data_IF_899328083145
#
_entry.id   IF_899328083145
#
_cell.length_a   1.000
_cell.length_b   1.000
_cell.length_c   1.000
_cell.angle_alpha   90.00
_cell.angle_beta   90.00
_cell.angle_gamma   90.00
#
_symmetry.space_group_name_H-M   'P 1'
#
loop_
_entity.id
_entity.type
_entity.pdbx_description
1 polymer ?
#
# COMPACT_ATOMS: atom_id res chain seq x y z
N UNK A 1 -14.69 16.54 -0.96
CA UNK A 1 -14.74 15.73 -1.18
C UNK A 1 -13.99 14.46 -0.63
N UNK A 2 -13.68 14.43 0.63
CA UNK A 2 -13.73 13.07 1.82
C UNK A 2 -14.97 12.77 1.95
N UNK A 3 -15.91 13.53 2.70
CA UNK A 3 -17.52 13.31 3.09
C UNK A 3 -17.81 12.72 1.33
N UNK A 4 -17.97 13.17 0.54
CA UNK A 4 -18.29 12.25 -1.11
C UNK A 4 -17.88 11.02 -0.88
N UNK A 5 -16.78 11.09 -0.78
CA UNK A 5 -15.59 9.25 -0.86
C UNK A 5 -16.21 8.75 -0.69
N UNK A 6 -16.38 8.73 1.03
CA UNK A 6 -17.44 8.36 2.20
C UNK A 6 -18.77 7.82 1.97
N UNK A 7 -19.57 8.60 1.11
CA UNK A 7 -21.34 8.29 1.02
C UNK A 7 -21.27 7.93 -0.06
N UNK A 8 -20.25 7.99 -0.94
CA UNK A 8 -20.51 7.14 -2.60
C UNK A 8 -20.09 5.62 -2.42
N UNK A 9 -18.70 5.47 -1.65
CA UNK A 9 -18.24 4.52 -1.88
C UNK A 9 -18.67 3.56 -0.52
N UNK A 10 -18.99 3.69 0.72
CA UNK A 10 -19.40 3.09 2.06
C UNK A 10 -20.45 4.29 2.69
N UNK A 11 -21.78 4.01 2.06
CA UNK A 11 -22.96 4.86 2.66
C UNK A 11 -23.39 4.58 4.05
N UNK A 12 -22.68 3.24 4.21
CA UNK A 12 -22.69 3.03 5.56
C UNK A 12 -21.94 2.97 6.43
N UNK A 13 -20.81 3.85 6.23
CA UNK A 13 -19.27 4.21 6.83
C UNK A 13 -19.86 3.79 8.37
N UNK A 14 -20.38 4.75 8.88
CA UNK A 14 -21.06 4.88 10.62
C UNK A 14 -21.38 3.83 11.09
N UNK A 15 -22.07 2.92 10.51
CA UNK A 15 -22.27 1.63 10.74
C UNK A 15 -21.50 0.96 11.27
N UNK A 16 -20.79 0.89 10.10
CA UNK A 16 -19.23 -0.19 9.85
C UNK A 16 -18.05 0.27 11.16
N UNK A 17 -18.18 1.54 11.35
CA UNK A 17 -17.43 2.04 13.14
C UNK A 17 -18.24 1.49 14.16
N UNK A 18 -19.45 1.84 14.16
CA UNK A 18 -19.98 1.33 15.37
C UNK A 18 -20.10 -0.22 15.70
N UNK A 19 -19.86 -1.02 14.32
CA UNK A 19 -20.25 -2.20 14.56
C UNK A 19 -18.46 -3.06 15.21
N UNK A 20 -17.48 -2.26 15.45
CA UNK A 20 -15.89 -2.59 16.42
C UNK A 20 -16.54 -2.61 17.59
N UNK A 21 -15.76 -4.00 18.28
CA UNK A 21 -16.36 -4.06 19.94
C UNK A 21 -16.01 -2.94 20.36
N UNK A 22 -16.85 -2.52 21.97
CA UNK A 22 -16.56 -1.52 23.12
C UNK A 22 -16.39 -2.00 24.14
N UNK A 23 -15.27 -2.40 24.46
CA UNK A 23 -15.04 -2.66 26.01
C UNK A 23 -14.61 -1.90 26.96
N UNK A 24 -15.12 -0.42 26.78
CA UNK A 24 -15.48 0.41 27.98
C UNK A 24 -16.63 0.36 28.79
N UNK A 25 -16.77 0.52 29.95
CA UNK A 25 -17.80 0.11 31.04
C UNK A 25 -18.44 1.44 31.00
N UNK A 26 -17.85 2.72 30.75
CA UNK A 26 -18.72 3.69 30.71
C UNK A 26 -17.80 5.23 29.64
N UNK A 27 -18.80 4.93 28.53
CA UNK A 27 -18.05 6.00 27.81
C UNK A 27 -19.33 7.19 27.16
N UNK A 28 -18.43 8.51 27.35
CA UNK A 28 -18.85 9.85 27.00
C UNK A 28 -19.08 10.27 25.18
N UNK A 29 -17.81 8.39 24.65
CA UNK A 29 -18.01 9.20 23.52
C UNK A 29 -18.39 7.66 22.79
N UNK A 30 -19.19 7.63 21.55
CA UNK A 30 -19.37 6.04 20.97
C UNK A 30 -17.97 5.72 20.10
N UNK A 31 -18.14 4.87 19.69
CA UNK A 31 -17.16 3.95 19.30
C UNK A 31 -16.72 4.31 17.48
N UNK A 32 -17.87 4.97 16.78
CA UNK A 32 -17.73 5.88 15.42
C UNK A 32 -16.57 6.67 15.79
N UNK A 33 -17.00 7.69 16.78
CA UNK A 33 -16.17 8.99 16.58
C UNK A 33 -14.71 8.87 17.25
N UNK A 34 -15.01 7.95 18.30
CA UNK A 34 -13.16 7.15 18.29
C UNK A 34 -12.14 6.54 17.33
N UNK A 35 -12.81 5.80 16.67
CA UNK A 35 -12.08 5.73 15.36
C UNK A 35 -12.15 6.71 14.27
N UNK A 36 -13.10 7.34 13.85
CA UNK A 36 -12.86 8.72 12.96
C UNK A 36 -12.17 9.77 13.47
N UNK A 37 -12.17 10.18 14.71
CA UNK A 37 -10.91 10.72 15.21
C UNK A 37 -9.66 10.32 14.91
N UNK A 38 -9.24 9.08 14.87
CA UNK A 38 -8.32 8.39 14.56
C UNK A 38 -7.85 8.32 13.43
N UNK A 39 -9.16 8.56 12.72
CA UNK A 39 -8.61 8.50 11.16
C UNK A 39 -8.46 9.70 10.38
N UNK A 40 -9.25 10.74 11.23
CA UNK A 40 -8.77 12.08 11.22
C UNK A 40 -7.80 12.88 11.10
N UNK A 41 -7.26 12.20 11.94
CA UNK A 41 -5.96 12.83 12.28
C UNK A 41 -4.77 12.21 11.13
N UNK A 42 -4.90 11.19 10.62
CA UNK A 42 -4.40 10.25 9.18
C UNK A 42 -4.65 11.28 8.20
N UNK A 43 -6.13 11.60 7.83
CA UNK A 43 -6.48 12.06 6.68
C UNK A 43 -6.37 13.81 6.49
N UNK A 44 -6.37 14.44 7.53
CA UNK A 44 -5.89 15.56 8.13
C UNK A 44 -4.02 15.71 8.12
N UNK A 45 -3.17 14.67 7.67
CA UNK A 45 -2.18 14.69 8.02
C UNK A 45 -1.50 15.52 9.14
N UNK A 46 -1.93 15.08 9.81
CA UNK A 46 -1.21 15.46 11.25
C UNK A 46 -0.81 15.00 11.91
N UNK A 47 0.84 15.11 12.01
CA UNK A 47 2.01 13.70 12.05
C UNK A 47 1.72 13.26 13.57
N UNK A 48 1.47 13.73 14.23
CA UNK A 48 1.39 13.31 15.71
C UNK A 48 -0.55 13.57 16.62
N UNK A 49 -0.31 13.09 17.76
CA UNK A 49 -1.44 13.08 18.70
C UNK A 49 -1.75 14.46 19.04
N UNK A 50 -0.66 15.33 19.41
CA UNK A 50 -0.44 16.62 19.71
C UNK A 50 -0.70 17.12 18.79
N UNK A 51 -0.20 17.51 17.74
CA UNK A 51 -0.25 18.31 16.24
C UNK A 51 -1.87 18.01 15.82
N UNK A 52 -2.72 16.57 15.94
CA UNK A 52 -3.92 16.52 16.07
C UNK A 52 -4.88 17.67 16.99
N UNK A 53 -4.69 17.46 18.41
CA UNK A 53 -5.53 18.21 19.14
C UNK A 53 -5.44 19.71 18.78
N UNK A 54 -3.70 20.30 18.93
CA UNK A 54 -3.78 21.78 18.52
C UNK A 54 -4.15 22.24 17.20
N UNK A 55 -5.04 21.30 16.52
CA UNK A 55 -5.55 21.65 15.09
C UNK A 55 -7.07 21.95 15.76
N UNK A 56 -7.33 21.67 16.26
CA UNK A 56 -8.96 21.65 16.55
C UNK A 56 -8.87 22.88 17.48
N UNK A 57 -9.98 23.74 16.34
CA UNK A 57 -10.78 25.17 17.42
C UNK A 57 -12.35 24.89 17.80
N UNK A 58 -13.26 25.55 18.08
CA UNK A 58 -14.36 25.60 17.97
C UNK A 58 -14.87 25.86 16.33
N UNK A 59 -14.35 26.38 15.50
CA UNK A 59 -14.90 26.21 14.11
C UNK A 59 -14.61 25.09 13.32
N UNK A 60 -13.11 24.18 13.80
CA UNK A 60 -13.08 23.03 13.34
C UNK A 60 -14.48 22.10 13.75
N UNK A 61 -14.25 21.78 15.03
CA UNK A 61 -15.31 21.15 15.94
C UNK A 61 -16.75 20.91 15.31
N UNK A 62 -17.32 22.58 15.04
CA UNK A 62 -18.60 22.52 14.30
C UNK A 62 -18.82 22.13 13.30
N UNK A 63 -17.67 22.20 12.21
CA UNK A 63 -17.42 21.78 10.70
C UNK A 63 -17.32 20.37 10.51
N UNK A 64 -16.37 20.23 11.70
CA UNK A 64 -16.43 18.23 11.60
C UNK A 64 -17.81 17.45 11.93
N UNK A 65 -18.79 18.37 12.95
CA UNK A 65 -19.62 17.98 13.26
C UNK A 65 -20.79 17.53 11.94
N UNK A 66 -20.93 18.81 11.21
CA UNK A 66 -21.32 19.08 9.79
C UNK A 66 -20.99 18.20 8.68
N UNK A 67 -19.81 17.99 8.67
CA UNK A 67 -19.14 16.75 7.45
C UNK A 67 -19.30 15.67 7.98
N UNK A 68 -18.90 15.32 9.01
CA UNK A 68 -19.41 13.95 9.77
C UNK A 68 -20.26 13.38 10.21
N UNK A 69 -21.00 14.40 11.18
CA UNK A 69 -21.72 14.22 11.89
C UNK A 69 -21.54 13.47 12.95
N UNK A 70 -20.87 14.22 13.89
CA UNK A 70 -19.62 13.64 15.08
C UNK A 70 -19.23 14.28 15.81
N UNK A 71 -19.25 13.93 16.81
CA UNK A 71 -18.13 14.83 17.72
C UNK A 71 -16.86 14.53 17.69
N UNK A 72 -15.38 15.36 18.38
CA UNK A 72 -14.14 14.88 18.05
C UNK A 72 -13.54 14.62 19.26
N UNK A 73 -13.38 13.81 19.84
CA UNK A 73 -12.65 13.30 20.87
C UNK A 73 -11.20 13.81 20.64
N UNK A 74 -10.25 14.35 22.51
CA UNK A 74 -9.40 14.54 22.44
C UNK A 74 -8.60 12.96 22.21
N UNK A 75 -7.19 13.20 21.36
CA UNK A 75 -6.44 11.77 21.21
C UNK A 75 -5.76 11.15 21.88
N UNK A 76 -6.07 11.64 23.22
CA UNK A 76 -5.35 10.44 24.48
C UNK A 76 -6.32 9.80 25.08
N UNK A 77 -8.13 10.03 24.46
CA UNK A 77 -9.49 9.44 24.72
C UNK A 77 -9.32 8.38 23.37
N UNK A 78 -8.94 8.38 22.53
CA UNK A 78 -8.28 7.65 21.32
C UNK A 78 -7.30 7.01 21.54
N UNK A 79 -6.43 7.53 22.19
CA UNK A 79 -5.39 6.59 22.57
C UNK A 79 -5.57 5.22 23.87
N UNK A 80 -6.48 5.75 24.61
CA UNK A 80 -6.87 4.95 25.71
C UNK A 80 -8.21 3.47 25.08
N UNK A 81 -8.69 4.25 23.97
CA UNK A 81 -9.96 2.93 23.84
C UNK A 81 -8.49 2.27 22.76
N UNK A 82 -7.83 2.46 21.62
CA UNK A 82 -6.54 1.75 20.79
C UNK A 82 -6.24 0.88 21.51
N UNK A 83 -5.50 1.40 22.72
CA UNK A 83 -4.95 0.54 23.45
C UNK A 83 -5.68 -0.93 23.93
N UNK A 84 -6.51 -0.69 23.95
CA UNK A 84 -7.56 -2.23 24.20
C UNK A 84 -8.09 -2.26 23.55
N UNK A 85 -8.80 -2.03 22.47
CA UNK A 85 -8.57 -2.42 21.06
C UNK A 85 -8.07 -4.30 20.53
N UNK A 86 -8.70 -4.64 20.19
CA UNK A 86 -8.05 -5.68 19.42
C UNK A 86 -7.71 -5.26 17.92
N UNK A 87 -6.34 -5.70 17.58
CA UNK A 87 -6.09 -4.88 16.15
C UNK A 87 -6.60 -5.65 15.05
N UNK A 88 -7.20 -7.03 15.19
CA UNK A 88 -8.03 -7.42 14.12
C UNK A 88 -9.27 -6.98 13.43
N UNK A 89 -10.03 -6.07 14.75
CA UNK A 89 -10.93 -5.32 14.33
C UNK A 89 -10.60 -4.38 13.12
N UNK A 90 -9.65 -3.59 13.59
CA UNK A 90 -9.28 -2.25 12.36
C UNK A 90 -8.68 -3.13 11.10
N UNK A 91 -8.28 -4.37 11.22
CA UNK A 91 -7.90 -4.80 10.21
C UNK A 91 -9.07 -5.67 8.82
N UNK A 92 -9.98 -6.27 10.19
CA UNK A 92 -11.80 -6.93 9.07
C UNK A 92 -11.93 -5.08 8.33
N UNK A 93 -12.18 -3.77 9.29
CA UNK A 93 -12.68 -3.07 9.01
C UNK A 93 -11.92 -2.50 7.78
N UNK A 94 -10.47 -2.60 7.61
CA UNK A 94 -9.55 -2.63 6.26
C UNK A 94 -10.44 -3.29 5.26
N UNK A 95 -10.32 -4.88 5.44
CA UNK A 95 -10.62 -5.64 4.29
C UNK A 95 -11.95 -5.46 4.25
N UNK A 96 -12.92 -4.94 5.18
CA UNK A 96 -14.32 -4.83 4.36
C UNK A 96 -14.63 -3.39 3.27
N UNK A 97 -13.67 -2.25 3.57
CA UNK A 97 -13.89 -0.98 3.07
C UNK A 97 -13.10 -1.75 1.62
N UNK A 98 -11.89 -2.39 1.64
CA UNK A 98 -11.48 -2.72 0.28
C UNK A 98 -12.62 -3.74 -0.23
N UNK A 99 -12.93 -4.50 -0.08
CA UNK A 99 -13.90 -5.31 -0.66
C UNK A 99 -15.33 -4.68 -1.27
N UNK A 100 -15.44 -4.07 -0.37
CA UNK A 100 -16.38 -2.98 -1.46
C UNK A 100 -16.41 -1.96 -2.48
N UNK A 101 -15.03 -1.74 -2.77
CA UNK A 101 -14.58 -1.60 -3.92
C UNK A 101 -14.00 -1.75 -4.51
N UNK A 102 -13.63 -3.66 -4.65
CA UNK A 102 -14.01 -4.20 -5.38
C UNK A 102 -14.97 -5.02 -6.39
N UNK A 103 -16.09 -5.06 -5.09
CA UNK A 103 -17.31 -5.22 -5.73
C UNK A 103 -18.30 -4.39 -6.53
N UNK A 104 -17.69 -3.30 -6.27
CA UNK A 104 -18.14 -1.53 -7.13
C UNK A 104 -17.35 -1.62 -7.81
N UNK A 105 -16.76 -2.65 -8.10
CA UNK A 105 -15.49 -2.43 -9.73
C UNK A 105 -14.57 -1.02 -10.11
N UNK A 106 -14.48 -0.47 -8.89
CA UNK A 106 -13.86 0.95 -8.46
C UNK A 106 -12.37 0.55 -9.43
N UNK A 107 -11.42 -0.83 -9.41
CA UNK A 107 -10.42 -0.94 -9.76
C UNK A 107 -10.37 -2.07 -10.68
N UNK A 108 -11.71 -2.48 -11.11
CA UNK A 108 -11.58 -3.04 -12.07
C UNK A 108 -10.43 -2.83 -13.79
N UNK A 109 -10.76 -1.67 -14.10
CA UNK A 109 -10.14 -1.41 -15.08
C UNK A 109 -8.47 -1.26 -15.33
N UNK A 110 -8.00 -1.69 -14.34
CA UNK A 110 -6.37 -1.66 -13.70
C UNK A 110 -5.99 -3.33 -13.67
N UNK A 111 -7.02 -3.97 -13.84
CA UNK A 111 -6.32 -5.40 -13.76
C UNK A 111 -5.28 -6.15 -14.87
N UNK A 112 -4.82 -6.87 -15.08
CA UNK A 112 -4.13 -7.31 -16.04
C UNK A 112 -4.46 -9.33 -16.17
N UNK A 113 -4.89 -9.03 -17.53
CA UNK A 113 -5.14 -10.82 -17.61
C UNK A 113 -6.31 -11.17 -16.35
N UNK A 114 -7.51 -10.12 -16.19
CA UNK A 114 -8.34 -10.40 -15.09
C UNK A 114 -7.66 -10.54 -13.78
N UNK A 115 -6.92 -10.32 -13.59
CA UNK A 115 -6.00 -10.23 -12.35
C UNK A 115 -5.79 -8.95 -12.03
N UNK A 116 -6.01 -9.05 -10.46
CA UNK A 116 -5.69 -7.24 -9.72
C UNK A 116 -3.90 -7.83 -9.58
N UNK A 117 -3.54 -6.62 -9.68
CA UNK A 117 -2.02 -6.66 -9.30
C UNK A 117 -1.48 -6.04 -7.38
N UNK A 118 -0.56 -7.09 -6.79
CA UNK A 118 -1.00 -7.26 -5.93
C UNK A 118 0.93 -7.05 -5.57
N UNK A 119 1.34 -6.19 -4.80
CA UNK A 119 2.39 -5.96 -4.42
C UNK A 119 2.51 -6.40 -2.91
N UNK A 120 3.55 -7.20 -3.31
CA UNK A 120 4.32 -7.47 -1.41
C UNK A 120 5.72 -7.27 -1.59
N UNK A 121 5.59 -6.28 0.03
CA UNK A 121 7.43 -5.66 0.87
C UNK A 121 7.25 -5.77 1.64
N UNK A 122 8.06 -5.97 2.64
CA UNK A 122 8.09 -4.94 4.15
C UNK A 122 8.42 -3.45 4.14
N UNK A 123 7.83 -3.35 5.49
CA UNK A 123 8.47 -1.81 5.49
C UNK A 123 9.35 -1.78 7.17
N UNK A 124 10.17 -1.15 7.67
CA UNK A 124 10.29 -0.94 9.21
C UNK A 124 9.54 0.58 9.88
N UNK A 125 9.21 0.58 10.68
CA UNK A 125 8.38 1.47 11.15
C UNK A 125 9.10 2.25 11.88
N UNK A 126 9.27 2.00 13.28
CA UNK A 126 10.07 2.48 14.29
C UNK A 126 10.98 1.80 14.88
N UNK A 127 12.37 2.26 15.18
CA UNK A 127 13.62 2.00 15.73
C UNK A 127 13.61 1.88 17.49
N UNK A 128 14.07 1.44 18.13
CA UNK A 128 14.43 1.57 19.24
C UNK A 128 16.08 0.98 19.53
N UNK A 129 16.19 1.45 20.89
CA UNK A 129 17.28 1.17 21.86
C UNK A 129 17.07 0.20 22.86
N UNK A 130 16.06 -0.01 23.01
CA UNK A 130 15.27 -0.79 23.91
C UNK A 130 14.14 -1.85 22.98
N UNK A 131 13.92 -3.26 23.94
CA UNK A 131 13.18 -4.15 23.72
C UNK A 131 11.72 -2.95 23.77
N UNK A 132 10.75 -2.81 22.97
CA UNK A 132 9.87 -1.95 22.86
C UNK A 132 8.58 -3.01 23.39
N UNK A 133 8.38 -4.21 22.64
CA UNK A 133 7.36 -5.14 23.18
C UNK A 133 7.93 -6.35 22.73
N UNK A 134 7.95 -7.58 23.44
CA UNK A 134 8.68 -8.76 23.84
C UNK A 134 7.94 -9.54 21.93
N UNK A 135 9.76 -10.28 21.79
CA UNK A 135 9.22 -10.75 20.56
C UNK A 135 9.71 -9.46 19.53
N UNK A 136 9.70 -8.27 19.76
CA UNK A 136 10.07 -7.52 18.71
C UNK A 136 11.41 -7.67 17.85
N UNK A 137 11.96 -7.86 16.83
CA UNK A 137 12.72 -8.02 15.98
C UNK A 137 13.53 -7.07 15.93
N UNK A 138 15.30 -7.87 16.29
CA UNK A 138 16.23 -6.97 16.23
C UNK A 138 17.86 -7.02 15.69
N UNK A 139 19.11 -6.08 15.38
CA UNK A 139 19.92 -6.70 14.85
C UNK A 139 20.99 -6.28 15.92
N UNK A 140 21.89 -6.78 16.22
CA UNK A 140 22.81 -6.49 16.50
C UNK A 140 24.28 -5.93 15.48
N UNK A 141 24.74 -4.81 15.72
CA UNK A 141 25.78 -4.27 14.70
C UNK A 141 26.94 -5.19 14.87
N UNK A 142 27.95 -4.90 14.22
CA UNK A 142 29.41 -5.59 14.48
C UNK A 142 29.68 -4.98 16.06
N UNK A 143 30.02 -3.70 16.07
CA UNK A 143 30.19 -3.17 17.38
C UNK A 143 29.14 -3.45 18.59
N UNK A 144 28.64 -4.51 18.98
CA UNK A 144 27.65 -4.97 19.85
C UNK A 144 26.49 -3.80 20.09
N UNK A 145 25.99 -3.38 19.53
CA UNK A 145 24.92 -1.86 19.47
C UNK A 145 24.06 -2.75 18.54
N UNK A 146 22.82 -3.61 19.96
CA UNK A 146 21.45 -4.05 19.74
C UNK A 146 20.62 -3.18 19.27
N UNK A 147 20.13 -3.21 17.96
CA UNK A 147 18.64 -1.82 17.95
C UNK A 147 17.51 -2.69 17.31
N UNK A 148 16.49 -2.66 18.03
CA UNK A 148 15.20 -3.19 18.10
C UNK A 148 14.38 -2.24 16.81
N UNK A 149 13.40 -3.01 15.71
CA UNK A 149 13.07 -2.63 14.63
C UNK A 149 11.01 -3.15 14.70
N UNK A 150 10.22 -2.31 14.99
CA UNK A 150 9.07 -2.88 14.24
C UNK A 150 8.75 -2.58 13.11
N UNK A 151 8.32 -3.92 12.86
CA UNK A 151 8.64 -4.23 10.99
C UNK A 151 7.47 -4.85 10.39
N UNK A 152 6.55 -4.60 9.03
CA UNK A 152 5.49 -5.37 8.96
C UNK A 152 5.78 -5.62 7.33
N UNK A 153 5.17 -6.92 6.75
CA UNK A 153 5.04 -6.86 5.71
C UNK A 153 3.97 -6.65 4.73
N UNK A 154 3.22 -6.16 4.04
CA UNK A 154 2.01 -5.64 3.40
C UNK A 154 2.34 -6.21 2.13
N UNK A 155 0.66 -6.78 1.79
CA UNK A 155 0.24 -7.08 0.81
C UNK A 155 -0.87 -5.87 0.00
N UNK A 156 -0.18 -5.46 -1.12
CA UNK A 156 -0.95 -4.04 -1.40
C UNK A 156 -1.31 -4.07 -2.89
N UNK A 157 -2.66 -3.70 -2.90
CA UNK A 157 -3.40 -3.76 -4.46
C UNK A 157 -2.85 -2.70 -4.99
N UNK A 158 -2.04 -2.59 -5.42
CA UNK A 158 -1.21 -1.79 -7.33
C UNK A 158 -1.76 -1.21 -8.16
N UNK A 159 -1.76 -0.53 -8.85
CA UNK A 159 -1.74 -0.10 -10.40
C UNK A 159 -1.64 1.19 -10.88
N UNK A 160 -1.58 1.36 -12.11
CA UNK A 160 -1.03 2.00 -13.16
C UNK A 160 -1.39 3.45 -13.06
N UNK A 161 -2.33 3.65 -12.27
CA UNK A 161 -2.67 4.66 -11.80
C UNK A 161 -2.45 5.60 -10.22
N UNK A 162 -1.26 4.53 -9.99
CA UNK A 162 -0.68 5.07 -8.81
C UNK A 162 -1.38 4.42 -7.00
N UNK A 163 -2.21 3.34 -7.51
CA UNK A 163 -3.11 3.32 -6.33
C UNK A 163 -2.30 1.78 -5.75
N UNK A 164 -2.31 2.21 -4.18
CA UNK A 164 -1.24 1.45 -3.21
C UNK A 164 -2.10 0.77 -2.21
N UNK A 165 -2.86 0.29 -2.23
CA UNK A 165 -3.97 0.11 -1.13
C UNK A 165 -3.94 -1.14 -0.18
N UNK A 166 -3.84 -1.17 0.78
CA UNK A 166 -3.13 -2.58 1.66
C UNK A 166 -4.24 -3.23 1.75
N UNK A 167 -4.00 -4.74 1.23
CA UNK A 167 -4.81 -5.50 2.05
C UNK A 167 -5.14 -5.98 2.40
N UNK A 168 -4.13 -6.77 3.60
CA UNK A 168 -3.42 -7.35 4.49
C UNK A 168 -1.96 -6.88 5.28
N UNK A 169 -1.71 -6.75 6.06
CA UNK A 169 -0.34 -6.36 6.71
C UNK A 169 -0.14 -6.94 7.59
N UNK A 170 1.13 -7.92 7.47
CA UNK A 170 1.36 -9.21 8.23
C UNK A 170 3.07 -8.48 9.00
N UNK A 171 2.68 -8.81 10.65
CA UNK A 171 3.74 -8.10 11.71
C UNK A 171 4.70 -9.39 11.78
N UNK A 172 6.38 -8.91 11.77
CA UNK A 172 7.25 -9.67 12.10
C UNK A 172 8.03 -9.83 14.06
N UNK A 173 7.49 -11.03 14.46
CA UNK A 173 7.08 -11.23 15.78
C UNK A 173 8.06 -12.18 16.14
N UNK A 174 9.10 -11.73 16.53
CA UNK A 174 10.38 -13.47 17.11
C UNK A 174 9.05 -14.01 18.34
N UNK A 175 9.32 -15.17 17.90
CA UNK A 175 8.62 -16.44 19.16
C UNK A 175 9.11 -16.60 20.37
N UNK A 176 8.53 -17.08 21.62
CA UNK A 176 9.11 -16.83 22.70
C UNK A 176 10.00 -18.17 22.79
N UNK A 177 10.27 -18.70 22.24
CA UNK A 177 11.63 -19.84 21.83
C UNK A 177 12.63 -19.14 21.48
N UNK A 178 13.95 -19.01 22.40
CA UNK A 178 14.67 -18.53 22.04
C UNK A 178 15.91 -19.33 21.22
N UNK A 179 15.32 -20.80 21.05
CA UNK A 179 16.29 -21.29 20.04
C UNK A 179 16.05 -21.11 18.59
N UNK A 180 14.58 -20.82 18.28
CA UNK A 180 14.33 -20.69 16.94
C UNK A 180 14.97 -19.25 16.57
N UNK A 181 15.60 -19.52 15.18
CA UNK A 181 15.72 -18.26 14.29
C UNK A 181 14.48 -17.03 14.12
N UNK A 182 14.88 -15.60 14.66
CA UNK A 182 14.03 -14.82 13.91
C UNK A 182 13.32 -14.70 13.27
N UNK A 183 12.30 -14.07 13.29
CA UNK A 183 11.11 -14.60 12.13
C UNK A 183 11.86 -13.27 10.78
N UNK A 184 10.96 -13.37 9.80
CA UNK A 184 11.86 -12.81 8.68
C UNK A 184 10.40 -12.51 7.15
N UNK A 185 10.65 -11.74 6.66
CA UNK A 185 9.88 -11.52 5.19
C UNK A 185 9.65 -12.69 4.88
N UNK A 186 10.48 -13.96 4.89
CA UNK A 186 10.17 -15.03 4.41
C UNK A 186 9.05 -15.88 4.76
N UNK A 187 9.11 -16.00 5.87
CA UNK A 187 8.59 -16.80 6.97
C UNK A 187 7.16 -15.99 7.32
N UNK A 188 7.49 -14.81 7.06
CA UNK A 188 6.13 -13.72 7.09
C UNK A 188 5.02 -13.46 6.05
N UNK A 189 5.97 -14.05 4.76
CA UNK A 189 5.07 -14.11 3.75
C UNK A 189 4.00 -15.18 3.26
N UNK A 190 4.41 -16.46 4.35
CA UNK A 190 3.40 -17.62 4.07
C UNK A 190 2.25 -17.52 5.01
N UNK A 191 2.19 -16.74 6.04
CA UNK A 191 1.04 -16.49 7.13
C UNK A 191 0.48 -15.18 6.32
N UNK A 192 1.32 -14.40 5.75
CA UNK A 192 0.40 -13.31 4.98
C UNK A 192 -0.45 -13.84 3.67
N UNK A 193 0.34 -14.97 2.68
CA UNK A 193 -0.49 -15.46 1.68
C UNK A 193 -1.82 -15.95 2.21
N UNK A 194 -1.58 -16.83 3.47
CA UNK A 194 -3.23 -17.57 4.44
C UNK A 194 -3.65 -16.62 4.54
N UNK A 195 -3.75 -15.61 5.30
CA UNK A 195 -4.36 -14.44 5.44
C UNK A 195 -4.99 -13.64 4.66
N UNK A 196 -4.06 -13.47 3.37
CA UNK A 196 -4.75 -12.75 1.97
C UNK A 196 -5.67 -14.06 1.29
N UNK A 197 -5.22 -15.05 1.46
CA UNK A 197 -6.09 -15.66 0.88
C UNK A 197 -8.25 -16.13 1.54
N UNK A 198 -7.45 -16.11 2.93
CA UNK A 198 -9.04 -15.67 4.03
C UNK A 198 -9.80 -14.44 4.17
N UNK A 199 -9.02 -13.35 3.71
CA UNK A 199 -9.92 -12.61 3.94
C UNK A 199 -10.49 -12.18 2.17
N UNK A 200 -9.66 -12.25 1.23
CA UNK A 200 -10.20 -12.79 -0.06
C UNK A 200 -10.31 -14.01 -1.18
N UNK A 201 -10.76 -14.50 -0.62
CA UNK A 201 -11.22 -15.95 -1.17
C UNK A 201 -10.88 -16.44 -2.92
N UNK A 202 -11.77 -15.18 -3.10
CA UNK A 202 -12.27 -15.40 -4.47
C UNK A 202 -11.03 -14.28 -5.26
N UNK A 203 -10.63 -13.47 -5.02
CA UNK A 203 -9.56 -12.39 -5.61
C UNK A 203 -8.66 -13.04 -6.34
N UNK A 204 -8.89 -13.07 -7.76
CA UNK A 204 -7.58 -13.14 -8.95
C UNK A 204 -6.51 -12.24 -8.73
N UNK A 205 -5.29 -13.22 -8.40
CA UNK A 205 -4.25 -12.18 -8.25
C UNK A 205 -2.85 -12.26 -8.80
N UNK A 206 -2.23 -11.65 -9.39
CA UNK A 206 -1.12 -11.59 -9.53
C UNK A 206 -0.22 -10.81 -9.24
N UNK A 207 0.53 -11.98 -8.17
CA UNK A 207 1.26 -11.53 -7.33
C UNK A 207 3.02 -10.30 -7.73
N UNK A 208 2.91 -9.17 -7.60
CA UNK A 208 4.27 -8.81 -7.73
C UNK A 208 5.14 -8.07 -6.11
N UNK A 209 6.70 -9.18 -6.43
CA UNK A 209 7.49 -9.00 -5.38
C UNK A 209 8.98 -8.87 -6.11
N UNK A 210 9.81 -8.90 -5.10
CA UNK A 210 11.35 -8.47 -5.33
C UNK A 210 12.34 -9.78 -5.44
N UNK A 211 13.72 -9.90 -5.61
CA UNK A 211 14.40 -11.16 -6.10
C UNK A 211 14.22 -11.87 -5.03
N UNK A 212 14.00 -11.27 -3.36
CA UNK A 212 14.25 -12.52 -2.31
C UNK A 212 13.12 -13.40 -2.47
N UNK A 213 12.12 -13.07 -2.90
CA UNK A 213 10.92 -14.13 -3.14
C UNK A 213 11.05 -15.23 -4.20
N UNK A 214 12.30 -14.87 -4.95
CA UNK A 214 12.46 -16.00 -6.25
C UNK A 214 12.93 -17.77 -5.59
N UNK A 215 12.15 -18.07 -4.92
CA UNK A 215 11.78 -19.30 -4.17
C UNK A 215 11.42 -20.43 -4.36
N UNK A 216 11.44 -21.64 -4.19
CA UNK A 216 10.37 -22.73 -4.22
C UNK A 216 9.27 -22.45 -3.18
N UNK A 217 9.32 -21.89 -1.68
CA UNK A 217 8.16 -21.58 -1.16
C UNK A 217 7.27 -20.88 -1.93
N UNK A 218 7.86 -19.36 -1.94
CA UNK A 218 7.06 -18.71 -2.93
C UNK A 218 5.92 -19.02 -4.02
N UNK A 219 6.92 -20.32 -4.96
CA UNK A 219 6.30 -20.46 -6.16
C UNK A 219 5.00 -21.75 -5.83
N UNK A 220 4.92 -22.24 -4.60
CA UNK A 220 4.49 -23.23 -4.16
C UNK A 220 3.18 -22.76 -4.04
N UNK A 221 3.20 -21.63 -3.06
CA UNK A 221 1.93 -20.30 -2.20
C UNK A 221 1.34 -20.12 -3.69
N UNK A 222 1.80 -19.17 -4.62
CA UNK A 222 1.10 -18.89 -5.82
C UNK A 222 0.37 -20.16 -6.74
N UNK A 223 1.22 -21.36 -6.52
CA UNK A 223 0.68 -22.69 -7.63
C UNK A 223 -0.77 -23.20 -6.24
N UNK A 224 -0.67 -23.25 -4.88
CA UNK A 224 -1.69 -23.38 -4.66
C UNK A 224 -2.83 -22.88 -4.49
N UNK A 225 -2.86 -21.43 -4.67
CA UNK A 225 -3.69 -20.54 -4.58
C UNK A 225 -4.64 -19.75 -6.11
N UNK A 226 -3.99 -20.46 -7.13
CA UNK A 226 -4.16 -20.14 -8.11
C UNK A 226 -3.25 -18.76 -8.39
N UNK A 227 -2.75 -18.37 -7.98
CA UNK A 227 -2.47 -17.32 -8.15
C UNK A 227 -1.09 -16.78 -9.04
N UNK A 228 -0.77 -16.01 -9.72
CA UNK A 228 0.20 -16.15 -11.02
C UNK A 228 1.42 -14.87 -10.14
N UNK A 229 2.64 -14.93 -11.00
CA UNK A 229 3.19 -13.96 -10.19
C UNK A 229 4.40 -13.42 -11.62
N UNK A 230 5.14 -11.84 -11.17
CA UNK A 230 6.06 -11.33 -11.69
C UNK A 230 7.27 -10.88 -10.43
N UNK A 231 8.53 -11.35 -10.71
CA UNK A 231 9.47 -11.18 -10.08
C UNK A 231 10.39 -9.89 -10.38
N UNK A 232 10.75 -9.29 -9.82
CA UNK A 232 12.22 -9.11 -10.34
C UNK A 232 13.25 -9.55 -9.85
N UNK A 233 13.82 -10.08 -10.72
CA UNK A 233 15.10 -10.83 -11.13
C UNK A 233 16.22 -10.26 -11.61
N UNK A 234 17.44 -10.92 -10.56
CA UNK A 234 18.80 -10.23 -10.49
C UNK A 234 19.93 -11.36 -10.68
N UNK A 235 20.42 -11.26 -10.98
CA UNK A 235 22.00 -11.92 -10.62
C UNK A 235 22.10 -11.98 -9.04
N UNK A 236 22.49 -13.52 -8.96
CA UNK A 236 22.27 -13.82 -7.48
C UNK A 236 21.16 -14.44 -6.60
N UNK A 237 19.75 -14.47 -7.80
CA UNK A 237 18.60 -15.33 -7.06
C UNK A 237 18.59 -16.71 -7.96
N UNK A 238 18.27 -17.49 -7.86
CA UNK A 238 18.11 -18.92 -8.53
C UNK A 238 19.17 -19.13 -9.41
N UNK A 239 20.58 -19.46 -8.78
CA UNK A 239 21.80 -19.13 -9.92
C UNK A 239 21.35 -20.61 -11.00
N UNK A 240 20.75 -21.40 -10.99
CA UNK A 240 21.00 -22.26 -11.77
C UNK A 240 20.30 -21.52 -12.71
N UNK A 241 19.03 -20.92 -13.04
CA UNK A 241 18.42 -20.35 -13.71
C UNK A 241 18.68 -19.09 -14.87
N UNK A 242 19.64 -18.65 -13.51
CA UNK A 242 20.31 -17.41 -14.11
C UNK A 242 21.48 -18.09 -14.84
N UNK A 243 22.32 -18.75 -14.63
CA UNK A 243 23.27 -19.73 -15.68
C UNK A 243 22.63 -20.35 -16.99
N UNK A 244 21.47 -20.98 -17.03
CA UNK A 244 20.73 -20.98 -18.37
C UNK A 244 20.45 -20.07 -18.87
N UNK A 245 19.90 -19.23 -18.78
CA UNK A 245 19.72 -17.60 -18.94
C UNK A 245 20.63 -17.11 -19.67
N UNK A 246 21.81 -17.16 -19.32
CA UNK A 246 23.41 -16.78 -19.49
C UNK A 246 23.79 -17.50 -20.79
N UNK A 247 23.48 -18.97 -21.08
CA UNK A 247 23.53 -19.78 -22.00
C UNK A 247 22.95 -19.40 -23.28
N UNK A 248 21.53 -19.76 -22.59
CA UNK A 248 20.45 -19.23 -23.90
C UNK A 248 19.80 -18.31 -24.52
N UNK A 249 20.25 -17.23 -24.01
CA UNK A 249 20.36 -15.39 -24.52
C UNK A 249 21.31 -16.00 -25.85
N UNK A 250 22.24 -16.08 -25.91
CA UNK A 250 22.92 -15.77 -27.23
C UNK A 250 22.38 -16.29 -28.57
N UNK A 251 21.32 -17.36 -28.04
CA UNK A 251 20.93 -18.34 -29.30
C UNK A 251 19.12 -17.83 -29.21
N UNK A 252 18.87 -17.49 -28.78
CA UNK A 252 17.33 -17.00 -28.65
C UNK A 252 17.18 -15.35 -28.99
N UNK A 253 18.01 -14.90 -30.25
CA UNK A 253 17.71 -13.67 -30.80
C UNK A 253 16.49 -13.15 -31.18
N UNK A 254 16.25 -14.26 -31.77
CA UNK A 254 14.56 -14.91 -32.70
C UNK A 254 13.23 -13.94 -31.93
N UNK A 255 13.69 -14.01 -30.71
CA UNK A 255 12.89 -13.96 -29.23
C UNK A 255 12.95 -12.41 -28.95
N UNK A 256 13.84 -11.59 -29.43
CA UNK A 256 14.25 -9.86 -29.02
C UNK A 256 13.72 -8.97 -30.00
N UNK A 257 12.83 -8.22 -29.18
CA UNK A 257 11.88 -6.86 -29.97
C UNK A 257 12.11 -5.49 -29.66
N UNK A 258 12.17 -5.09 -30.49
CA UNK A 258 12.76 -3.50 -30.82
C UNK A 258 11.28 -2.75 -31.15
N UNK A 259 11.64 -1.74 -30.37
CA UNK A 259 10.63 -0.84 -30.52
C UNK A 259 10.92 0.90 -30.21
N UNK A 260 10.74 1.79 -31.22
CA UNK A 260 11.04 2.73 -31.31
C UNK A 260 9.83 3.80 -30.97
N UNK A 261 10.34 4.25 -29.08
CA UNK A 261 8.92 4.95 -28.65
C UNK A 261 8.54 6.40 -28.70
N UNK A 262 9.28 6.94 -28.75
CA UNK A 262 8.72 8.92 -27.94
C UNK A 262 9.58 9.93 -28.33
N UNK A 263 9.44 10.71 -28.49
CA UNK A 263 10.61 11.74 -28.71
C UNK A 263 9.79 12.57 -27.42
N UNK A 264 11.19 12.41 -26.34
CA UNK A 264 11.47 13.46 -25.06
C UNK A 264 12.02 14.88 -25.31
N UNK A 265 11.41 15.77 -24.76
CA UNK A 265 11.54 17.00 -25.21
C UNK A 265 13.20 17.45 -24.83
N UNK A 266 13.14 16.81 -23.85
CA UNK A 266 14.59 17.09 -23.14
C UNK A 266 15.58 16.10 -23.98
N UNK A 267 15.65 14.40 -23.37
CA UNK A 267 16.19 13.40 -23.40
C UNK A 267 16.57 12.98 -25.19
N UNK A 268 15.78 13.47 -26.45
CA UNK A 268 15.46 12.64 -27.40
C UNK A 268 14.56 11.51 -27.81
N UNK A 269 15.02 10.46 -28.44
CA UNK A 269 14.39 9.65 -28.87
C UNK A 269 14.60 8.22 -27.64
N UNK A 270 13.52 7.89 -27.34
CA UNK A 270 13.75 6.45 -26.79
C UNK A 270 13.42 5.53 -27.37
N UNK A 271 14.76 4.57 -27.43
CA UNK A 271 14.41 3.43 -27.92
C UNK A 271 14.58 2.03 -26.69
N UNK A 272 13.60 1.07 -27.60
CA UNK A 272 13.51 0.06 -26.01
C UNK A 272 13.54 -1.04 -26.96
N UNK A 273 13.98 -1.84 -25.45
CA UNK A 273 14.00 -3.71 -26.76
C UNK A 273 13.37 -4.32 -25.74
N UNK A 274 13.23 -5.72 -25.68
CA UNK A 274 12.70 -6.64 -24.48
C UNK A 274 13.37 -8.17 -25.11
N UNK A 275 13.85 -8.73 -24.43
CA UNK A 275 14.07 -9.85 -24.98
C UNK A 275 13.73 -11.12 -23.83
N UNK A 276 13.43 -12.62 -24.34
CA UNK A 276 12.30 -13.19 -23.50
C UNK A 276 12.93 -14.43 -23.46
N UNK A 277 13.13 -15.28 -22.39
CA UNK A 277 12.72 -16.66 -22.88
C UNK A 277 11.83 -17.39 -21.84
N UNK A 278 11.18 -18.79 -22.28
CA UNK A 278 10.29 -19.86 -22.22
C UNK A 278 11.08 -20.82 -21.52
N UNK A 279 10.19 -21.71 -20.62
CA UNK A 279 10.16 -22.82 -19.90
C UNK A 279 11.42 -22.98 -19.55
N UNK A 280 12.01 -22.13 -18.93
CA UNK A 280 13.21 -22.48 -18.28
C UNK A 280 12.47 -23.21 -16.72
N UNK A 281 13.61 -24.35 -16.81
CA UNK A 281 13.06 -25.14 -15.69
C UNK A 281 13.58 -24.95 -14.09
N UNK A 282 12.98 -24.77 -13.48
CA UNK A 282 13.46 -25.09 -11.52
C UNK A 282 12.64 -25.91 -11.08
N UNK A 283 13.28 -26.99 -10.48
CA UNK A 283 12.31 -28.30 -9.89
C UNK A 283 11.18 -28.38 -10.47
N UNK A 284 10.03 -28.43 -9.87
CA UNK A 284 8.79 -28.63 -10.81
C UNK A 284 7.71 -27.82 -12.05
N UNK A 285 8.61 -26.52 -11.29
CA UNK A 285 8.42 -25.30 -11.99
C UNK A 285 8.79 -24.89 -13.15
N UNK A 286 7.84 -24.26 -14.25
CA UNK A 286 8.14 -23.97 -15.33
C UNK A 286 8.28 -22.25 -15.42
N UNK A 287 9.13 -21.70 -15.90
CA UNK A 287 9.68 -20.31 -15.50
C UNK A 287 9.89 -19.97 -16.65
N UNK A 288 9.52 -18.39 -16.88
CA UNK A 288 9.68 -17.38 -18.03
C UNK A 288 10.18 -16.26 -17.82
N UNK A 289 11.53 -16.02 -18.42
CA UNK A 289 12.22 -14.45 -18.10
C UNK A 289 11.97 -13.43 -19.00
N UNK A 290 12.28 -12.20 -18.86
CA UNK A 290 12.07 -11.04 -19.77
C UNK A 290 12.98 -9.75 -19.43
N UNK A 291 14.19 -9.28 -20.36
CA UNK A 291 14.82 -8.63 -19.95
C UNK A 291 14.41 -7.14 -20.65
N UNK A 292 14.39 -6.09 -20.32
CA UNK A 292 13.38 -4.46 -20.65
C UNK A 292 14.96 -3.73 -20.71
N UNK A 293 15.36 -3.39 -21.94
CA UNK A 293 16.28 -2.02 -22.00
C UNK A 293 15.43 -1.08 -22.69
N UNK A 294 16.35 0.20 -22.23
CA UNK A 294 15.59 1.42 -22.86
C UNK A 294 16.85 2.62 -22.63
N UNK A 295 16.93 3.29 -23.88
CA UNK A 295 18.12 4.23 -24.10
C UNK A 295 17.49 5.48 -24.94
N UNK A 296 18.01 6.45 -24.20
CA UNK A 296 17.92 8.02 -24.88
C UNK A 296 19.18 8.51 -25.37
N UNK A 297 19.43 7.98 -26.64
CA UNK A 297 20.57 8.61 -27.70
C UNK A 297 21.93 8.30 -26.67
N UNK A 298 21.44 7.61 -25.92
CA UNK A 298 22.78 7.13 -25.74
C UNK A 298 23.57 5.49 -25.21
N UNK A 299 24.81 5.39 -25.21
CA UNK A 299 25.65 4.07 -25.46
C UNK A 299 24.78 2.83 -24.38
N UNK A 300 24.44 3.66 -23.14
CA UNK A 300 24.35 2.72 -21.82
C UNK A 300 22.71 3.01 -21.75
N UNK A 301 22.34 1.70 -21.10
CA UNK A 301 20.88 1.57 -21.15
C UNK A 301 20.41 3.14 -20.17
N UNK A 302 19.55 3.46 -20.26
CA UNK A 302 19.13 4.57 -19.43
C UNK A 302 18.11 3.72 -17.97
N UNK A 303 17.34 2.93 -19.29
CA UNK A 303 16.44 1.81 -18.16
C UNK A 303 16.92 0.34 -17.90
N UNK A 304 17.12 -0.08 -16.62
CA UNK A 304 17.05 -1.65 -17.01
C UNK A 304 15.89 -2.61 -16.32
N UNK A 305 15.38 -3.10 -16.52
CA UNK A 305 14.54 -3.80 -15.53
C UNK A 305 14.46 -5.66 -16.37
N UNK A 306 14.57 -6.53 -15.38
CA UNK A 306 14.58 -8.59 -15.83
C UNK A 306 13.66 -8.89 -15.00
N UNK A 307 13.01 -9.37 -15.19
CA UNK A 307 12.03 -10.26 -14.52
C UNK A 307 11.50 -11.99 -14.47
N UNK A 308 11.05 -12.42 -13.61
CA UNK A 308 10.99 -13.82 -13.84
C UNK A 308 9.18 -14.07 -13.60
N UNK A 309 8.73 -14.79 -14.22
CA UNK A 309 7.16 -14.95 -14.11
C UNK A 309 7.30 -16.47 -14.67
N UNK A 310 5.94 -17.34 -14.18
CA UNK A 310 4.98 -18.16 -14.40
C UNK A 310 4.16 -17.74 -15.92
N UNK A 311 4.19 -17.05 -16.49
CA UNK A 311 3.41 -16.50 -17.69
C UNK A 311 4.00 -16.43 -18.61
N UNK A 312 3.35 -17.77 -19.40
CA UNK A 312 4.70 -17.73 -20.58
C UNK A 312 4.33 -16.45 -21.32
N UNK A 313 5.29 -16.23 -22.54
CA UNK A 313 5.92 -14.68 -23.22
C UNK A 313 5.72 -15.01 -24.91
N UNK A 314 5.04 -14.04 -25.03
CA UNK A 314 5.13 -14.02 -26.16
C UNK A 314 5.38 -12.72 -26.48
N UNK A 315 5.19 -12.64 -28.60
CA UNK A 315 5.28 -10.83 -28.94
C UNK A 315 4.35 -9.70 -28.53
N UNK A 316 3.10 -10.44 -28.31
CA UNK A 316 1.98 -9.90 -27.91
C UNK A 316 1.67 -9.39 -26.51
N UNK A 317 2.21 -10.26 -25.37
CA UNK A 317 2.44 -9.76 -24.15
C UNK A 317 3.41 -9.67 -23.53
N UNK A 318 4.78 -9.35 -23.86
CA UNK A 318 5.97 -9.04 -23.25
C UNK A 318 5.70 -8.21 -22.41
N UNK A 319 6.16 -6.90 -23.62
CA UNK A 319 5.78 -5.65 -23.05
C UNK A 319 5.17 -5.34 -22.06
N UNK A 320 3.91 -5.75 -22.10
CA UNK A 320 2.93 -5.83 -20.70
C UNK A 320 3.64 -6.44 -19.85
N UNK A 321 3.86 -7.57 -19.52
CA UNK A 321 4.39 -8.34 -18.54
C UNK A 321 5.46 -7.43 -17.97
N UNK A 322 6.50 -6.84 -18.84
CA UNK A 322 7.96 -6.21 -18.29
C UNK A 322 6.85 -4.95 -17.57
N UNK A 323 6.33 -4.16 -18.11
CA UNK A 323 5.54 -3.06 -17.30
C UNK A 323 4.73 -3.72 -16.20
N UNK A 324 3.92 -4.62 -16.46
CA UNK A 324 3.31 -4.83 -15.04
C UNK A 324 4.65 -4.98 -14.02
N UNK A 325 5.43 -5.98 -13.93
CA UNK A 325 6.28 -6.41 -13.01
C UNK A 325 7.21 -4.88 -12.69
N UNK A 326 7.29 -3.65 -13.31
CA UNK A 326 7.69 -2.57 -12.85
C UNK A 326 6.61 -1.42 -11.75
N UNK A 327 5.93 -2.14 -11.64
CA UNK A 327 4.44 -1.34 -10.75
C UNK A 327 4.86 -2.52 -9.25
N UNK A 328 5.63 -3.06 -9.03
CA UNK A 328 5.85 -3.48 -8.19
C UNK A 328 6.26 -2.05 -7.07
N UNK A 329 7.33 -1.07 -7.49
CA UNK A 329 7.72 -0.31 -7.38
C UNK A 329 6.29 0.84 -6.56
N UNK A 330 5.52 0.46 -7.44
CA UNK A 330 4.33 1.41 -6.47
C UNK A 330 3.94 1.06 -4.62
N UNK A 331 4.67 0.13 -4.48
CA UNK A 331 4.06 -0.35 -2.77
C UNK A 331 5.07 0.46 -2.16
N UNK A 332 6.52 0.67 -2.68
CA UNK A 332 7.46 1.56 -2.11
C UNK A 332 6.97 3.41 -2.33
N UNK A 333 7.26 3.76 -3.71
CA UNK A 333 6.89 5.31 -3.94
C UNK A 333 5.34 5.40 -2.92
N UNK A 334 3.72 4.95 -3.49
CA UNK A 334 2.80 5.51 -3.49
C UNK A 334 2.22 5.08 -2.06
N UNK A 335 2.96 3.67 -1.94
CA UNK A 335 2.25 3.47 -0.71
C UNK A 335 3.88 3.79 0.72
N UNK A 336 4.29 3.00 0.72
CA UNK A 336 5.23 3.42 2.03
C UNK A 336 5.81 5.13 2.12
N UNK A 337 6.69 5.16 0.89
CA UNK A 337 7.24 6.57 0.73
C UNK A 337 6.32 8.15 1.14
N UNK A 338 4.98 7.62 0.16
CA UNK A 338 4.26 8.40 0.68
C UNK A 338 3.51 8.57 2.06
N UNK A 339 3.65 7.46 2.30
CA UNK A 339 3.32 6.95 4.30
C UNK A 339 4.28 7.90 5.14
N UNK A 340 5.68 8.01 4.87
CA UNK A 340 6.32 8.24 5.67
C UNK A 340 6.83 10.04 5.29
N UNK A 341 6.88 10.18 4.47
CA UNK A 341 7.02 11.62 3.89
C UNK A 341 6.01 12.97 3.77
N UNK A 342 4.64 11.76 2.63
CA UNK A 342 3.54 12.48 2.98
C UNK A 342 2.36 13.07 4.00
N UNK A 343 2.84 13.54 4.95
CA UNK A 343 2.25 14.01 6.14
C UNK A 343 1.72 12.73 6.98
N UNK A 344 1.46 11.51 6.63
CA UNK A 344 1.12 10.18 7.78
C UNK A 344 2.37 10.02 8.68
N UNK A 345 3.48 10.61 8.63
CA UNK A 345 4.71 9.67 9.79
C UNK A 345 4.39 8.29 10.01
N UNK A 346 4.42 7.73 9.67
CA UNK A 346 4.44 6.08 9.39
C UNK A 346 5.61 5.91 10.29
N UNK A 347 7.13 6.66 10.34
CA UNK A 347 7.49 6.25 11.20
C UNK A 347 7.89 6.89 12.61
N UNK A 348 6.34 7.54 13.02
CA UNK A 348 5.91 7.92 14.51
C UNK A 348 5.91 7.10 15.76
N UNK A 349 6.17 7.58 16.36
CA UNK A 349 6.28 5.91 17.50
C UNK A 349 5.13 6.41 18.42
N UNK A 350 3.68 6.43 17.77
CA UNK A 350 2.32 6.88 18.27
C UNK A 350 1.60 6.09 19.90
N UNK A 351 2.15 5.17 19.75
CA UNK A 351 2.37 3.69 21.10
C UNK A 351 4.08 3.63 21.24
N UNK A 352 4.43 3.96 22.00
CA UNK A 352 6.23 3.68 22.75
C UNK A 352 5.92 2.12 23.33
N UNK A 353 4.98 1.29 23.96
CA UNK A 353 5.05 0.45 24.86
C UNK A 353 4.23 -0.80 24.21
N UNK A 354 3.22 -0.21 24.05
CA UNK A 354 1.90 -1.93 23.44
C UNK A 354 1.82 -2.05 21.80
N UNK A 355 2.04 -3.39 21.61
CA UNK A 355 2.02 -3.79 20.34
C UNK A 355 1.07 -3.34 19.95
N UNK A 356 -0.38 -3.78 20.70
CA UNK A 356 -1.91 -3.78 19.91
C UNK A 356 -2.35 -2.12 19.56
N UNK A 357 -1.71 -1.38 20.29
CA UNK A 357 -2.17 -0.59 20.20
C UNK A 357 -1.06 0.19 18.92
N UNK A 358 -0.14 0.08 18.49
CA UNK A 358 1.42 0.29 17.61
C UNK A 358 0.19 -0.26 16.15
N UNK A 359 -0.19 -1.36 16.50
CA UNK A 359 -0.82 -2.07 15.12
C UNK A 359 -2.34 -1.05 14.74
N UNK A 360 -3.31 -1.03 15.93
CA UNK A 360 -4.14 -0.52 15.64
C UNK A 360 -3.68 1.03 14.99
N UNK A 361 -3.12 2.10 15.36
CA UNK A 361 -2.65 2.96 14.53
C UNK A 361 -2.30 3.09 13.03
N UNK A 362 -1.44 2.06 13.01
CA UNK A 362 -0.84 1.59 11.81
C UNK A 362 -2.25 0.92 10.98
N UNK A 363 -3.30 0.50 11.37
CA UNK A 363 -4.23 0.18 10.08
C UNK A 363 -5.21 1.35 10.23
N UNK A 364 -5.24 2.06 11.28
CA UNK A 364 -6.18 3.57 10.88
C UNK A 364 -5.11 4.65 9.66
N UNK A 365 -3.97 4.63 10.12
CA UNK A 365 -2.66 4.98 8.77
C UNK A 365 -3.44 4.53 7.61
N UNK A 366 -3.50 3.15 7.62
CA UNK A 366 -3.55 2.25 6.55
C UNK A 366 -5.05 2.53 5.37
N UNK A 367 -6.06 2.89 6.56
CA UNK A 367 -7.50 3.37 6.06
C UNK A 367 -7.70 4.73 5.75
N UNK A 368 -6.88 5.37 6.08
CA UNK A 368 -6.88 6.60 5.99
C UNK A 368 -5.99 7.00 4.66
N UNK A 369 -4.84 6.43 4.25
CA UNK A 369 -4.14 6.44 3.36
C UNK A 369 -5.41 5.96 1.99
N UNK A 370 -6.15 5.02 2.08
CA UNK A 370 -7.05 4.47 1.19
C UNK A 370 -7.70 5.39 1.22
N UNK A 371 -8.43 6.19 2.07
CA UNK A 371 -9.53 7.00 1.65
C UNK A 371 -9.00 8.42 0.81
N UNK A 372 -7.66 8.89 1.46
CA UNK A 372 -6.94 10.18 0.62
C UNK A 372 -6.38 9.58 -0.58
N UNK A 373 -5.98 8.11 -0.88
CA UNK A 373 -5.74 8.06 -2.49
C UNK A 373 -7.33 8.01 -3.35
N UNK A 374 -8.63 7.47 -2.89
CA UNK A 374 -9.87 7.67 -3.49
C UNK A 374 -9.84 9.25 -3.72
N UNK A 375 -9.69 10.13 -2.88
CA UNK A 375 -9.60 11.53 -3.11
C UNK A 375 -9.07 11.75 -4.03
N UNK A 376 -7.68 12.01 -4.07
CA UNK A 376 -6.86 12.36 -4.69
C UNK A 376 -6.76 11.74 -5.54
N UNK A 377 -6.83 10.72 -6.51
CA UNK A 377 -7.21 9.81 -8.09
C UNK A 377 -8.33 10.05 -8.51
N UNK A 378 -9.38 11.18 -8.00
CA UNK A 378 -10.44 12.05 -8.48
C UNK A 378 -9.85 12.63 -9.56
N UNK A 379 -10.78 12.46 -11.02
CA UNK A 379 -10.75 13.36 -12.00
C UNK A 379 -10.46 15.07 -11.83
N UNK A 380 -11.80 15.50 -11.05
CA UNK A 380 -11.94 16.47 -10.25
C UNK A 380 -11.32 17.54 -9.37
N UNK A 381 -10.38 16.45 -8.57
CA UNK A 381 -9.58 17.00 -7.64
C UNK A 381 -7.87 16.94 -8.51
N UNK A 382 -7.70 16.32 -9.66
CA UNK A 382 -6.44 16.39 -10.00
C UNK A 382 -6.64 17.72 -10.86
N UNK A 383 -7.59 17.91 -11.79
CA UNK A 383 -8.18 19.28 -12.34
C UNK A 383 -7.95 20.39 -11.86
N UNK A 384 -8.36 20.21 -10.33
CA UNK A 384 -8.03 21.22 -9.17
C UNK A 384 -7.01 21.70 -8.96
N UNK A 385 -6.25 20.92 -8.63
CA UNK A 385 -4.83 20.52 -8.55
C UNK A 385 -3.93 21.62 -9.66
N UNK A 386 -4.13 21.33 -10.41
CA UNK A 386 -3.48 21.98 -11.81
C UNK A 386 -3.87 23.50 -11.95
N UNK A 387 -5.19 23.20 -12.04
CA UNK A 387 -6.01 24.86 -12.24
C UNK A 387 -5.36 25.68 -10.80
N UNK A 388 -4.80 25.62 -9.49
CA UNK A 388 -4.50 26.20 -8.88
C UNK A 388 -2.69 25.88 -8.77
N UNK A 389 -2.14 25.31 -9.35
CA UNK A 389 -0.66 25.25 -9.84
C UNK A 389 -0.08 25.33 -8.28
N UNK A 390 -0.81 24.78 -7.24
CA UNK A 390 -0.08 24.05 -5.72
C UNK A 390 0.56 22.57 -5.87
N UNK A 391 0.96 22.55 -4.78
CA UNK A 391 1.62 21.36 -4.54
C UNK A 391 0.27 20.43 -3.86
N UNK A 392 0.53 19.14 -3.78
CA UNK A 392 -0.43 18.85 -2.96
C UNK A 392 -0.35 18.67 -1.68
N UNK A 393 1.08 18.74 -0.50
CA UNK A 393 0.81 19.63 0.26
C UNK A 393 -0.06 20.81 0.59
N UNK A 394 0.23 21.95 0.14
CA UNK A 394 0.14 22.93 0.08
C UNK A 394 -1.44 22.93 0.29
N UNK A 395 -1.98 22.35 -0.78
CA UNK A 395 -3.41 21.84 -1.16
C UNK A 395 -4.14 21.42 0.40
N UNK A 396 -3.26 20.26 1.08
CA UNK A 396 -3.93 19.97 2.38
C UNK A 396 -3.59 20.84 3.52
N UNK A 397 -2.54 21.54 3.31
CA UNK A 397 -2.34 23.13 4.32
C UNK A 397 -3.57 24.00 4.22
N UNK A 398 -4.23 24.04 3.24
CA UNK A 398 -5.17 24.97 2.58
C UNK A 398 -6.54 24.01 3.29
N UNK A 399 -6.35 23.17 2.69
CA UNK A 399 -7.76 22.52 3.38
C UNK A 399 -8.07 22.28 4.68
N UNK A 400 -6.88 22.43 5.24
CA UNK A 400 -6.84 22.39 6.52
C UNK A 400 -7.24 23.41 7.32
N UNK A 401 -6.34 24.80 6.73
CA UNK A 401 -7.07 26.42 7.13
C UNK A 401 -8.08 26.81 6.63
N UNK A 402 -8.92 26.48 5.64
CA UNK A 402 -9.96 26.55 5.68
C UNK A 402 -10.88 25.72 6.46
N UNK A 403 -10.46 24.63 6.73
CA UNK A 403 -11.21 23.76 8.12
C UNK A 403 -11.31 24.34 9.52
N UNK A 404 -10.38 24.67 9.91
CA UNK A 404 -10.50 25.60 10.79
C UNK A 404 -10.70 27.02 10.66
N UNK A 405 -11.39 27.70 9.68
CA UNK A 405 -11.43 29.28 10.09
C UNK A 405 -12.47 29.68 8.61
N UNK A 406 -13.06 28.91 8.08
CA UNK A 406 -14.38 29.17 7.45
C UNK A 406 -15.96 28.12 8.12
N UNK A 407 -16.28 28.42 8.14
CA UNK A 407 -18.06 27.72 8.21
C UNK A 407 -18.29 27.11 7.02
N UNK A 408 -18.68 25.74 7.45
CA UNK A 408 -19.52 25.01 6.69
C UNK A 408 -20.58 24.46 6.71
N UNK A 409 -21.47 24.25 6.47
CA UNK A 409 -22.88 24.48 6.14
C UNK A 409 -23.97 23.25 5.77
N UNK A 410 -24.87 22.52 5.75
CA UNK A 410 -25.18 22.02 4.85
C UNK A 410 -25.70 22.07 3.65
N UNK A 411 -25.59 23.36 2.98
CA UNK A 411 -26.05 23.75 1.91
C UNK A 411 -24.68 23.41 0.79
N UNK A 412 -23.30 24.13 1.72
CA UNK A 412 -21.96 23.82 0.80
C UNK A 412 -22.12 21.94 0.52
N UNK A 413 -22.34 21.59 1.70
CA UNK A 413 -22.38 19.87 1.40
C UNK A 413 -23.28 19.73 -0.16
N UNK A 414 -24.48 20.19 0.58
CA UNK A 414 -25.38 19.50 -0.93
C UNK A 414 -25.19 20.67 -2.39
N UNK A 415 -24.54 21.44 -2.30
CA UNK A 415 -23.99 22.13 -3.37
C UNK A 415 -22.45 21.17 -3.98
N UNK A 416 -21.87 20.47 -3.59
CA UNK A 416 -20.87 19.96 -3.65
C UNK A 416 -21.59 18.45 -4.17
N UNK A 417 -22.51 17.86 -3.81
CA UNK A 417 -22.72 16.50 -4.12
C UNK A 417 -23.83 16.98 -5.26
N UNK A 418 -24.47 17.64 -5.59
CA UNK A 418 -24.91 17.82 -6.45
C UNK A 418 -24.23 18.39 -7.54
N UNK A 419 -22.97 19.24 -7.30
CA UNK A 419 -21.87 19.38 -9.02
C UNK A 419 -20.61 18.22 -8.63
N UNK A 420 -20.45 17.04 -7.58
CA UNK A 420 -20.10 16.04 -8.47
C UNK A 420 -21.54 14.38 -8.61
N UNK A 421 -22.12 14.44 -9.23
CA UNK A 421 -22.61 13.26 -8.95
C UNK A 421 -22.34 11.79 -9.69
N UNK A 422 -21.17 11.95 -9.90
CA UNK A 422 -20.01 10.68 -10.50
C UNK A 422 -18.57 11.03 -10.32
N UNK A 423 -18.53 9.95 -9.20
CA UNK A 423 -16.68 9.79 -9.12
C UNK A 423 -16.25 9.39 -10.62
N UNK A 424 -15.53 10.30 -10.85
CA UNK A 424 -14.25 9.24 -12.00
C UNK A 424 -12.71 9.35 -11.71
N UNK A 425 -12.28 8.18 -11.36
CA UNK A 425 -10.72 7.78 -11.25
C UNK A 425 -9.87 8.10 -12.61
#
# INVERSE_FOLDING_TARGET
MVYLVLKRHYPNFDELLDSIPDHRQRSSYQVAELIMAGLSMFIFKRGSRNQADLGVNATFEKNYAVVFGMRIPIMDTVDCFLRKLDPEELEKLKQTLVKHLIEKKVLEKWKYEGRYLVSVDGTGLCSYDYEPYKGCPHKTSKNGKTTWQAYTLEAKLVSANGFSISLVSQWLENSENMDEKQDSELKAFSRMAGALKKAYPRLPVLLLADGLYANQTFFGVCSNNDWRFIITFKDGSLKTVWQEIELLRPLHRTQMLDRVKEKHPVNGWLSASVQYINDLDYLKYKLHWVEYKAWYDAKEPHEYFSHLSDIRMDKDNVWQISRQGRLRWCIENEGFNTQKNGGYCLEHKFSRKELGAKKNYYELLQIAHLINQLVQKLQCFKDRLQECKVTLTALWEDIMACFRNQTIDNHDIAQVIEEYKQLRY
#
